data_IF_787359524442
#
_entry.id   IF_787359524442
#
_cell.length_a   1.000
_cell.length_b   1.000
_cell.length_c   1.000
_cell.angle_alpha   90.00
_cell.angle_beta   90.00
_cell.angle_gamma   90.00
#
_symmetry.space_group_name_H-M   'P 1'
#
loop_
_entity.id
_entity.type
_entity.pdbx_description
1 polymer ?
#
# COMPACT_ATOMS: atom_id res chain seq x y z
N UNK A 1 -2.16 -30.94 -42.63
CA UNK A 1 -0.90 -30.03 -41.54
C UNK A 1 -1.70 -30.71 -40.42
N UNK A 2 -0.69 -31.19 -39.46
CA UNK A 2 -0.74 -31.57 -38.04
C UNK A 2 -0.21 -30.31 -37.54
N UNK A 3 -1.01 -29.49 -36.86
CA UNK A 3 -0.26 -28.77 -35.53
C UNK A 3 -0.29 -29.17 -34.56
N UNK A 4 0.26 -29.72 -34.60
CA UNK A 4 0.92 -30.31 -32.67
C UNK A 4 0.44 -28.90 -32.15
N UNK A 5 -0.34 -28.53 -31.31
CA UNK A 5 -0.06 -27.43 -30.50
C UNK A 5 0.05 -27.97 -29.39
N UNK A 6 1.55 -27.91 -28.89
CA UNK A 6 2.60 -28.24 -28.08
C UNK A 6 2.25 -27.11 -27.18
N UNK A 7 1.09 -28.73 -26.04
CA UNK A 7 0.64 -28.00 -24.53
C UNK A 7 2.09 -27.86 -23.93
N UNK A 8 2.89 -26.16 -23.57
CA UNK A 8 3.20 -26.23 -22.57
C UNK A 8 3.05 -27.38 -21.25
N UNK A 9 3.47 -28.13 -21.22
CA UNK A 9 3.18 -28.96 -19.80
C UNK A 9 3.79 -27.91 -18.66
N UNK A 10 2.72 -27.07 -18.23
CA UNK A 10 3.07 -26.98 -17.07
C UNK A 10 3.52 -27.33 -15.85
N UNK A 11 4.41 -27.93 -14.98
CA UNK A 11 4.56 -28.95 -14.25
C UNK A 11 4.19 -28.27 -12.84
N UNK A 12 3.99 -29.44 -12.13
CA UNK A 12 3.46 -28.30 -10.46
C UNK A 12 4.11 -27.33 -9.81
N UNK A 13 5.74 -27.43 -10.17
CA UNK A 13 6.75 -26.71 -9.63
C UNK A 13 6.61 -25.65 -10.21
N UNK A 14 6.03 -25.63 -11.66
CA UNK A 14 5.98 -24.35 -12.22
C UNK A 14 4.46 -23.28 -11.52
N UNK A 15 3.35 -24.61 -12.01
CA UNK A 15 2.19 -23.71 -10.85
C UNK A 15 2.48 -22.95 -9.64
N UNK A 16 3.44 -24.04 -8.77
CA UNK A 16 3.93 -23.13 -7.52
C UNK A 16 3.94 -22.09 -7.72
N UNK A 17 5.60 -21.62 -8.65
CA UNK A 17 5.60 -20.85 -8.77
C UNK A 17 4.69 -19.73 -9.21
N UNK A 18 3.70 -19.69 -10.29
CA UNK A 18 2.98 -18.87 -10.61
C UNK A 18 2.12 -18.73 -9.62
N UNK A 19 1.11 -19.52 -8.67
CA UNK A 19 0.70 -18.95 -7.67
C UNK A 19 1.76 -18.23 -6.57
N UNK A 20 2.38 -18.22 -6.51
CA UNK A 20 3.87 -17.58 -5.57
C UNK A 20 3.55 -16.07 -6.12
N UNK A 21 3.39 -15.73 -7.29
CA UNK A 21 3.81 -14.80 -7.99
C UNK A 21 2.49 -14.01 -7.90
N UNK A 22 1.31 -14.79 -8.18
CA UNK A 22 0.06 -14.02 -7.49
C UNK A 22 -0.22 -13.64 -6.04
N UNK A 23 -0.15 -14.46 -5.36
CA UNK A 23 0.11 -14.52 -3.62
C UNK A 23 1.18 -12.95 -3.36
N UNK A 24 2.00 -12.94 -3.95
CA UNK A 24 3.21 -11.58 -3.89
C UNK A 24 2.62 -10.17 -4.14
N UNK A 25 1.75 -10.45 -5.41
CA UNK A 25 0.97 -9.34 -5.72
C UNK A 25 -0.23 -9.05 -5.28
N UNK A 26 -0.72 -9.81 -4.25
CA UNK A 26 -1.94 -9.54 -3.76
C UNK A 26 -3.10 -10.04 -4.54
N UNK A 27 -3.14 -11.05 -5.30
CA UNK A 27 -4.16 -11.34 -6.21
C UNK A 27 -5.31 -12.38 -5.48
N UNK A 28 -6.24 -12.45 -4.97
CA UNK A 28 -6.98 -13.85 -4.76
C UNK A 28 -7.44 -14.39 -5.96
N UNK A 29 -6.37 -15.60 -6.10
CA UNK A 29 -6.62 -16.21 -7.55
C UNK A 29 -5.86 -17.72 -7.70
N UNK A 30 -6.33 -18.74 -7.37
CA UNK A 30 -6.11 -20.14 -7.64
C UNK A 30 -6.14 -20.40 -8.95
N UNK A 31 -4.91 -21.17 -8.95
CA UNK A 31 -4.53 -21.81 -10.63
C UNK A 31 -4.54 -23.01 -10.44
N UNK A 32 -6.28 -23.95 -10.86
CA UNK A 32 -6.86 -25.12 -10.72
C UNK A 32 -6.58 -25.56 -12.18
N UNK A 33 -5.70 -26.66 -12.09
CA UNK A 33 -5.99 -27.53 -13.48
C UNK A 33 -7.67 -28.13 -14.30
N UNK A 34 -7.87 -28.15 -12.94
CA UNK A 34 -9.15 -29.05 -13.05
C UNK A 34 -10.85 -28.27 -13.67
N UNK A 35 -10.84 -26.71 -12.96
CA UNK A 35 -12.16 -26.34 -12.85
C UNK A 35 -12.10 -25.01 -14.06
N UNK A 36 -12.38 -25.30 -15.09
CA UNK A 36 -13.06 -24.81 -16.25
C UNK A 36 -13.63 -22.88 -15.95
N UNK A 37 -13.72 -23.09 -14.87
CA UNK A 37 -15.43 -21.76 -14.29
C UNK A 37 -15.16 -20.89 -13.92
N UNK A 38 -13.68 -20.07 -13.63
CA UNK A 38 -13.48 -18.90 -13.09
C UNK A 38 -11.86 -18.87 -13.15
N UNK A 39 -10.90 -18.74 -14.54
CA UNK A 39 -10.28 -18.63 -14.39
C UNK A 39 -9.98 -16.49 -13.96
N UNK A 40 -8.98 -16.40 -13.16
CA UNK A 40 -8.72 -14.88 -12.96
C UNK A 40 -7.89 -14.51 -14.12
N UNK A 41 -7.93 -12.95 -14.66
CA UNK A 41 -7.75 -12.96 -16.00
C UNK A 41 -5.91 -12.80 -15.37
N UNK A 42 -5.61 -12.60 -14.21
CA UNK A 42 -4.06 -12.67 -14.11
C UNK A 42 -3.30 -13.73 -13.79
N UNK A 43 -4.34 -14.72 -13.37
CA UNK A 43 -3.86 -16.30 -13.60
C UNK A 43 -3.32 -16.52 -15.08
N UNK A 44 -4.16 -16.08 -16.24
CA UNK A 44 -4.52 -16.67 -17.49
C UNK A 44 -3.33 -15.59 -18.19
N UNK A 45 -3.11 -14.36 -17.92
CA UNK A 45 -1.74 -13.56 -18.16
C UNK A 45 -0.64 -14.11 -18.03
N UNK A 46 -0.31 -14.85 -16.41
CA UNK A 46 1.17 -15.52 -15.84
C UNK A 46 1.13 -16.66 -17.42
N UNK A 47 0.46 -17.52 -16.88
CA UNK A 47 0.33 -18.63 -18.00
C UNK A 47 0.27 -18.49 -19.26
N UNK A 48 -0.03 -17.82 -20.27
CA UNK A 48 0.52 -16.81 -21.64
C UNK A 48 2.33 -16.41 -21.55
N UNK A 49 2.14 -15.57 -20.48
CA UNK A 49 3.58 -15.30 -20.26
C UNK A 49 4.68 -16.94 -20.29
N UNK A 50 4.65 -17.53 -19.28
CA UNK A 50 5.12 -18.57 -19.25
C UNK A 50 5.25 -19.47 -20.80
N UNK A 51 4.49 -19.49 -21.02
CA UNK A 51 4.35 -20.26 -22.52
C UNK A 51 5.07 -19.44 -23.16
N UNK A 52 5.38 -17.80 -23.61
CA UNK A 52 6.02 -17.64 -24.15
C UNK A 52 7.77 -17.56 -23.73
N UNK A 53 7.67 -17.79 -22.96
CA UNK A 53 9.23 -18.40 -21.94
C UNK A 53 9.72 -17.56 -20.82
N UNK A 54 8.55 -16.59 -20.59
CA UNK A 54 8.95 -15.72 -19.47
C UNK A 54 8.98 -16.84 -18.21
N UNK A 55 9.80 -17.06 -17.67
CA UNK A 55 10.29 -18.28 -16.41
C UNK A 55 10.56 -17.13 -15.42
N UNK A 56 10.85 -16.13 -15.18
CA UNK A 56 11.23 -15.43 -14.21
C UNK A 56 10.30 -15.11 -13.56
N UNK A 57 10.08 -15.31 -12.07
CA UNK A 57 9.05 -14.65 -11.04
C UNK A 57 8.65 -13.03 -11.17
N UNK A 58 10.21 -12.63 -10.60
CA UNK A 58 10.71 -10.90 -10.90
C UNK A 58 9.74 -10.41 -12.34
N UNK A 59 10.11 -10.66 -13.35
CA UNK A 59 9.81 -10.59 -14.50
C UNK A 59 7.87 -10.47 -14.67
N UNK A 60 7.42 -12.05 -14.23
CA UNK A 60 6.05 -11.85 -14.07
C UNK A 60 5.21 -11.40 -13.33
N UNK A 61 5.40 -10.55 -12.05
CA UNK A 61 4.94 -9.66 -11.44
C UNK A 61 5.15 -8.23 -12.09
N UNK A 62 6.35 -7.97 -12.49
CA UNK A 62 6.48 -6.55 -13.45
C UNK A 62 5.44 -6.66 -14.35
N UNK A 63 5.54 -7.63 -15.21
CA UNK A 63 4.07 -7.79 -15.87
C UNK A 63 2.75 -7.18 -15.80
N UNK A 64 2.31 -7.77 -14.60
CA UNK A 64 1.15 -8.20 -13.63
C UNK A 64 0.87 -6.19 -13.81
N UNK A 65 1.63 -5.79 -12.77
CA UNK A 65 2.09 -4.35 -12.45
C UNK A 65 1.86 -3.75 -13.60
N UNK A 66 2.34 -3.94 -14.44
CA UNK A 66 2.38 -3.26 -16.09
C UNK A 66 1.33 -3.38 -16.49
N UNK A 67 0.08 -4.84 -16.93
CA UNK A 67 -0.94 -4.89 -17.68
C UNK A 67 -2.23 -4.53 -16.91
N UNK A 68 -2.16 -4.72 -15.24
CA UNK A 68 -2.92 -4.28 -14.72
C UNK A 68 -3.07 -3.01 -13.60
N UNK A 69 -1.86 -2.59 -14.18
CA UNK A 69 -1.37 -1.04 -12.90
C UNK A 69 -1.08 -1.92 -11.67
N UNK A 70 0.05 -0.36 -10.59
CA UNK A 70 0.35 -1.20 -9.50
C UNK A 70 -1.24 -1.21 -8.72
N UNK A 71 -0.90 -2.38 -7.79
CA UNK A 71 -1.71 -1.81 -6.77
C UNK A 71 -0.41 -1.18 -5.52
N UNK A 72 -1.53 -0.33 -5.39
CA UNK A 72 -0.94 0.96 -4.71
C UNK A 72 -0.63 0.23 -3.43
N UNK A 73 0.91 0.10 -3.31
CA UNK A 73 1.43 0.19 -1.90
C UNK A 73 0.95 1.30 -1.19
N UNK A 74 0.28 0.80 0.23
CA UNK A 74 0.01 2.05 0.86
C UNK A 74 1.15 3.24 0.85
N UNK A 75 0.43 4.42 0.64
CA UNK A 75 1.50 5.64 0.62
C UNK A 75 2.61 5.32 2.00
N UNK A 76 3.59 5.60 1.89
CA UNK A 76 4.43 6.17 3.26
C UNK A 76 3.78 7.29 3.86
N UNK A 77 3.43 6.58 5.16
CA UNK A 77 2.67 7.79 6.21
C UNK A 77 3.43 8.98 6.08
N UNK A 78 3.46 9.67 5.52
CA UNK A 78 4.22 11.70 5.34
C UNK A 78 2.81 11.90 7.04
N UNK A 79 4.55 12.01 8.08
CA UNK A 79 4.24 12.14 9.27
C UNK A 79 4.54 13.46 8.82
N UNK A 80 3.31 14.47 9.45
CA UNK A 80 2.98 15.98 9.11
C UNK A 80 4.05 16.70 9.83
N UNK A 81 4.65 17.66 9.38
CA UNK A 81 5.91 18.16 10.07
C UNK A 81 4.66 19.61 10.83
N UNK A 82 4.29 19.00 11.45
CA UNK A 82 2.86 20.08 12.32
C UNK A 82 3.85 21.01 13.33
N UNK A 83 4.16 22.38 12.90
CA UNK A 83 4.96 23.66 13.62
C UNK A 83 3.80 23.69 14.84
N UNK A 84 3.81 23.35 15.76
CA UNK A 84 2.80 23.46 17.34
C UNK A 84 2.75 24.88 17.48
N UNK A 85 3.72 25.87 17.04
CA UNK A 85 2.76 26.98 17.12
C UNK A 85 1.80 27.76 16.21
N UNK A 86 1.49 27.19 14.81
CA UNK A 86 0.90 27.01 13.95
C UNK A 86 -0.55 26.56 14.45
N UNK A 87 -0.65 25.52 15.73
CA UNK A 87 -2.17 24.86 16.08
C UNK A 87 -1.93 25.62 17.12
N UNK A 88 -1.61 25.68 17.78
CA UNK A 88 -1.62 26.54 19.31
C UNK A 88 -1.53 28.21 19.49
N UNK A 89 -1.75 28.57 18.56
CA UNK A 89 -1.42 30.14 18.17
C UNK A 89 0.32 30.53 19.10
N UNK A 90 0.61 31.68 19.20
CA UNK A 90 2.12 31.93 19.50
C UNK A 90 1.90 32.59 20.63
N UNK A 91 2.85 32.45 21.98
CA UNK A 91 2.87 32.92 22.85
C UNK A 91 2.60 34.28 23.23
N UNK A 92 1.63 34.35 24.04
CA UNK A 92 1.70 35.70 24.39
C UNK A 92 2.46 36.44 25.33
N UNK A 93 3.25 36.69 24.31
CA UNK A 93 4.59 37.89 25.16
C UNK A 93 3.75 38.79 26.55
N UNK A 94 4.57 38.44 27.53
CA UNK A 94 4.14 39.06 28.63
C UNK A 94 3.62 40.25 28.67
N UNK A 95 2.09 40.35 29.18
CA UNK A 95 1.82 42.06 29.63
C UNK A 95 2.52 42.05 31.09
N UNK A 96 2.88 43.23 30.87
CA UNK A 96 4.17 43.38 32.47
C UNK A 96 3.09 43.69 33.13
N UNK A 97 3.40 43.21 34.46
CA UNK A 97 3.08 42.66 35.93
C UNK A 97 1.71 43.34 36.15
N UNK A 98 1.11 43.43 36.59
CA UNK A 98 -0.30 43.85 37.64
C UNK A 98 0.41 44.45 39.01
N UNK A 99 -0.03 46.02 38.54
CA UNK A 99 0.69 46.58 39.82
C UNK A 99 -0.30 46.09 40.90
N UNK A 100 0.22 45.76 41.96
CA UNK A 100 -0.11 45.70 43.14
C UNK A 100 -1.51 46.79 43.39
N UNK A 101 -2.79 46.42 43.84
CA UNK A 101 -3.71 47.24 44.14
C UNK A 101 -3.06 47.37 45.85
N UNK A 102 -2.78 48.51 46.13
CA UNK A 102 -2.78 49.01 47.43
C UNK A 102 -4.06 49.10 48.44
N UNK A 103 -4.33 48.19 49.08
CA UNK A 103 -6.22 48.78 49.82
C UNK A 103 -5.67 49.53 51.29
N UNK A 104 -5.67 50.57 50.98
CA UNK A 104 -5.65 51.52 52.07
C UNK A 104 -6.73 50.96 53.07
N UNK A 105 -6.81 50.01 53.86
CA UNK A 105 -7.70 50.11 55.29
C UNK A 105 -7.48 50.74 56.46
N UNK A 106 -8.44 52.41 56.54
CA UNK A 106 -8.41 52.84 57.45
C UNK A 106 -9.61 53.22 57.74
N UNK A 107 -10.19 52.42 58.84
CA UNK A 107 -11.27 52.16 59.68
C UNK A 107 -10.20 53.04 60.56
N UNK A 108 -10.50 53.86 61.67
CA UNK A 108 -10.31 54.27 62.92
C UNK A 108 -11.26 55.11 63.30
N UNK A 109 -12.07 54.51 64.63
CA UNK A 109 -12.28 55.11 65.59
C UNK A 109 -12.40 56.29 65.88
N UNK A 110 -13.44 56.98 66.30
CA UNK A 110 -14.25 57.61 67.61
C UNK A 110 -15.46 58.41 67.33
#
# INVERSE_FOLDING_TARGET
MSSTSEKSHLTSSDLDMLQGVLDDAGYDARILIDDERVFNVAAVLLIRLFEEGVTSPALLSLALEHHFGKLKTPPKPVTPVFNRYAIQGLPREDAPARAPRVFSDALRTL
#
